data_IF_885643129631
#
_entry.id   IF_885643129631
#
_cell.length_a   1.000
_cell.length_b   1.000
_cell.length_c   1.000
_cell.angle_alpha   90.00
_cell.angle_beta   90.00
_cell.angle_gamma   90.00
#
_symmetry.space_group_name_H-M   'P 1'
#
loop_
_entity.id
_entity.type
_entity.pdbx_description
1 polymer ?
#
# COMPACT_ATOMS: atom_id res chain seq x y z
N UNK A 1 32.03 -8.14 -9.83
CA UNK A 1 31.19 -6.81 -10.24
C UNK A 1 29.90 -7.36 -10.22
N UNK A 2 29.23 -6.87 -9.22
CA UNK A 2 27.57 -6.88 -8.56
C UNK A 2 26.73 -5.94 -9.50
N UNK A 3 25.87 -7.34 -9.93
CA UNK A 3 24.66 -6.91 -10.95
C UNK A 3 24.12 -5.45 -10.08
N UNK A 4 23.01 -4.95 -10.97
CA UNK A 4 22.13 -3.80 -10.75
C UNK A 4 21.06 -4.18 -9.92
N UNK A 5 20.38 -5.39 -10.06
CA UNK A 5 19.40 -6.34 -9.30
C UNK A 5 20.43 -6.67 -8.07
N UNK A 6 21.10 -7.05 -7.65
CA UNK A 6 21.87 -7.40 -6.67
C UNK A 6 22.10 -6.12 -5.55
N UNK A 7 22.53 -5.19 -6.48
CA UNK A 7 22.58 -3.73 -5.43
C UNK A 7 21.07 -3.55 -5.00
N UNK A 8 20.21 -2.97 -5.89
CA UNK A 8 18.58 -3.00 -5.40
C UNK A 8 18.17 -3.97 -4.56
N UNK A 9 18.30 -5.52 -4.31
CA UNK A 9 18.16 -6.49 -3.51
C UNK A 9 19.02 -6.02 -2.04
N UNK A 10 20.14 -5.86 -2.14
CA UNK A 10 20.51 -5.58 -0.87
C UNK A 10 20.09 -4.31 -0.51
N UNK A 11 19.67 -3.24 -1.01
CA UNK A 11 19.17 -1.64 -0.79
C UNK A 11 17.67 -1.92 -0.02
N UNK A 12 17.05 -2.76 -0.39
CA UNK A 12 15.75 -3.57 -0.34
C UNK A 12 15.87 -3.84 1.15
N UNK A 13 16.66 -5.11 1.73
CA UNK A 13 16.69 -5.93 2.84
C UNK A 13 17.38 -4.85 4.05
N UNK A 14 18.56 -4.16 3.44
CA UNK A 14 18.75 -3.02 4.37
C UNK A 14 17.77 -2.18 5.27
N UNK A 15 17.28 -1.36 3.69
CA UNK A 15 16.41 -0.49 4.42
C UNK A 15 15.12 -0.76 5.22
N UNK A 16 14.85 -2.01 4.75
CA UNK A 16 13.87 -3.26 5.94
C UNK A 16 13.92 -3.31 7.62
N UNK A 17 15.43 -3.66 7.48
CA UNK A 17 16.46 -3.91 8.78
C UNK A 17 16.07 -2.32 9.29
N UNK A 18 16.36 -1.78 8.64
CA UNK A 18 16.76 -0.59 9.05
C UNK A 18 15.28 0.39 9.66
N UNK A 19 14.36 0.62 9.05
CA UNK A 19 13.17 0.75 9.51
C UNK A 19 12.23 -0.25 10.49
N UNK A 20 12.61 -1.69 10.55
CA UNK A 20 12.33 -2.50 11.55
C UNK A 20 12.76 -2.32 13.35
N UNK A 21 14.35 -1.68 12.99
CA UNK A 21 14.57 -1.51 14.11
C UNK A 21 14.22 0.13 14.50
N UNK A 22 14.14 1.36 13.60
CA UNK A 22 13.52 2.24 14.04
C UNK A 22 12.39 2.25 14.67
N UNK A 23 11.23 1.50 14.20
CA UNK A 23 9.70 1.39 14.90
C UNK A 23 9.99 0.27 15.98
N UNK A 24 10.94 -0.72 16.05
CA UNK A 24 11.22 -1.69 17.55
C UNK A 24 11.45 -0.45 18.39
N UNK A 25 12.75 -0.18 18.45
CA UNK A 25 13.15 1.80 19.07
C UNK A 25 11.47 2.20 19.78
N UNK A 26 11.00 2.98 18.72
CA UNK A 26 9.54 3.90 19.11
C UNK A 26 8.35 2.48 19.66
N UNK A 27 8.80 1.34 19.49
CA UNK A 27 7.64 0.26 20.75
C UNK A 27 8.48 0.30 21.96
N UNK A 28 9.87 1.14 22.11
CA UNK A 28 10.16 1.11 23.80
C UNK A 28 11.44 -0.29 23.72
N UNK A 29 11.49 -1.07 22.25
CA UNK A 29 12.89 -1.88 23.00
C UNK A 29 14.28 -1.10 22.77
N UNK A 30 14.93 -1.93 23.45
CA UNK A 30 16.40 -1.67 23.11
C UNK A 30 16.94 -1.56 22.23
N UNK A 31 18.11 -0.50 21.95
CA UNK A 31 18.64 -0.13 20.74
C UNK A 31 19.23 -2.12 20.24
N UNK A 32 19.54 -2.78 21.26
CA UNK A 32 20.37 -4.31 20.71
C UNK A 32 19.03 -4.62 20.11
N UNK A 33 17.88 -4.87 20.87
CA UNK A 33 17.01 -5.87 20.62
C UNK A 33 16.54 -5.16 19.15
N UNK A 34 16.28 -3.95 18.87
CA UNK A 34 15.67 -3.77 17.92
C UNK A 34 16.02 -4.21 16.54
N UNK A 35 17.68 -3.62 17.18
CA UNK A 35 18.70 -4.15 15.76
C UNK A 35 18.66 -5.51 15.10
N UNK A 36 18.81 -6.19 16.40
CA UNK A 36 18.77 -7.98 16.32
C UNK A 36 17.20 -8.17 15.74
N UNK A 37 16.07 -7.48 16.00
CA UNK A 37 15.11 -7.96 15.01
C UNK A 37 14.75 -7.44 13.24
N UNK A 38 15.13 -6.43 13.50
CA UNK A 38 15.36 -5.65 12.27
C UNK A 38 16.28 -6.20 11.47
N UNK A 39 17.49 -7.44 11.75
CA UNK A 39 18.31 -8.20 10.59
C UNK A 39 17.49 -9.49 10.92
N UNK A 40 16.92 -9.90 11.85
CA UNK A 40 16.30 -11.31 12.12
C UNK A 40 15.30 -11.04 10.86
N UNK A 41 14.54 -10.04 10.54
CA UNK A 41 13.22 -10.05 9.38
C UNK A 41 13.76 -10.23 8.13
N UNK A 42 15.21 -9.14 7.93
CA UNK A 42 15.43 -9.35 6.48
C UNK A 42 16.16 -10.80 6.20
N UNK A 43 16.65 -11.24 7.36
CA UNK A 43 17.25 -13.09 6.84
C UNK A 43 16.09 -13.98 6.62
N UNK A 44 14.84 -13.57 7.37
CA UNK A 44 13.38 -14.24 6.92
C UNK A 44 13.56 -13.96 5.60
N UNK A 45 13.80 -12.42 4.96
CA UNK A 45 13.09 -12.11 4.13
C UNK A 45 13.68 -12.81 2.77
N UNK A 46 15.34 -12.80 3.09
CA UNK A 46 16.40 -13.35 2.15
C UNK A 46 16.53 -14.81 2.01
N UNK A 47 15.90 -15.52 3.31
CA UNK A 47 15.77 -17.06 3.00
C UNK A 47 14.50 -17.94 2.67
N UNK A 48 13.00 -16.75 3.04
CA UNK A 48 11.88 -17.58 2.31
C UNK A 48 11.45 -16.78 0.80
N UNK A 49 11.90 -15.59 0.34
CA UNK A 49 11.33 -15.06 -0.67
C UNK A 49 12.83 -14.92 -1.67
N UNK A 50 13.54 -15.26 -1.33
CA UNK A 50 14.80 -15.09 -2.32
C UNK A 50 14.51 -16.37 -3.27
N UNK A 51 14.47 -15.50 -4.72
CA UNK A 51 14.46 -15.85 -5.95
C UNK A 51 13.17 -15.70 -7.00
N UNK A 52 12.60 -14.93 -6.11
CA UNK A 52 10.83 -14.72 -6.27
C UNK A 52 10.75 -13.54 -6.44
N UNK A 53 9.93 -12.82 -7.66
CA UNK A 53 10.05 -11.39 -8.04
C UNK A 53 8.70 -10.51 -7.31
N UNK A 54 9.26 -9.66 -6.68
CA UNK A 54 7.83 -9.13 -6.28
C UNK A 54 7.70 -8.08 -7.03
N UNK A 55 6.23 -7.64 -7.26
CA UNK A 55 6.30 -6.28 -8.08
C UNK A 55 5.36 -4.98 -6.36
N UNK A 56 5.99 -4.01 -6.09
CA UNK A 56 5.57 -3.17 -5.67
C UNK A 56 4.68 -2.20 -6.21
N UNK A 57 3.34 -2.48 -6.18
CA UNK A 57 2.27 -0.83 -6.87
C UNK A 57 3.21 -0.07 -6.86
N UNK A 58 3.07 1.20 -7.62
CA UNK A 58 3.79 3.05 -7.04
C UNK A 58 2.65 3.05 -6.81
N UNK A 59 1.50 2.79 -6.98
CA UNK A 59 0.41 3.42 -6.60
C UNK A 59 -0.38 3.22 -5.45
N UNK A 60 -0.68 4.36 -4.56
CA UNK A 60 -1.45 4.61 -3.58
C UNK A 60 -2.91 3.84 -3.90
N UNK A 61 -3.06 2.60 -4.91
CA UNK A 61 -4.72 2.59 -4.78
C UNK A 61 -5.28 1.50 -4.21
N UNK A 62 -3.79 0.65 -3.35
CA UNK A 62 -3.93 -0.15 -2.23
C UNK A 62 -4.38 0.66 -0.99
N UNK A 63 -3.97 1.63 -0.55
CA UNK A 63 -4.72 2.23 0.86
C UNK A 63 -5.46 3.36 0.10
N UNK A 64 -6.72 2.72 -0.21
CA UNK A 64 -8.30 3.81 0.20
C UNK A 64 -7.65 4.31 1.51
N UNK A 65 -7.25 5.60 1.81
CA UNK A 65 -6.95 6.08 2.81
C UNK A 65 -8.30 5.61 3.55
N UNK A 66 -8.50 6.03 4.85
CA UNK A 66 -9.24 5.25 5.98
C UNK A 66 -10.89 6.90 5.76
N UNK A 67 -10.02 7.11 5.69
CA UNK A 67 -10.25 8.88 5.27
C UNK A 67 -11.39 9.08 3.65
N UNK A 68 -10.85 8.23 2.50
CA UNK A 68 -11.63 8.13 1.51
C UNK A 68 -12.73 7.34 1.29
N UNK A 69 -12.58 6.31 2.13
CA UNK A 69 -13.48 5.23 2.42
C UNK A 69 -14.92 5.38 2.97
N UNK A 70 -14.24 6.50 3.99
CA UNK A 70 -15.31 7.47 5.10
C UNK A 70 -16.15 8.16 4.23
N UNK A 71 -15.18 9.21 3.18
CA UNK A 71 -15.81 10.38 2.59
C UNK A 71 -16.99 9.37 1.50
N UNK A 72 -16.75 8.24 0.97
CA UNK A 72 -17.64 7.25 0.15
C UNK A 72 -18.29 6.88 0.57
N UNK A 73 -18.66 6.10 2.16
CA UNK A 73 -19.85 5.57 2.53
C UNK A 73 -20.82 6.55 3.41
N UNK A 74 -20.15 8.20 3.49
CA UNK A 74 -21.10 8.87 3.45
C UNK A 74 -21.73 10.10 2.52
N UNK A 75 -21.16 9.77 1.69
CA UNK A 75 -21.48 9.97 0.18
C UNK A 75 -23.26 9.65 0.13
N UNK A 76 -24.38 10.63 0.06
CA UNK A 76 -25.69 10.32 -0.02
C UNK A 76 -26.44 10.85 -1.94
N UNK A 77 -25.38 10.98 -2.72
CA UNK A 77 -25.59 11.70 -3.45
C UNK A 77 -25.55 12.90 -4.37
N UNK A 78 -26.41 13.33 -3.10
CA UNK A 78 -26.51 14.91 -3.39
C UNK A 78 -25.72 15.87 -2.27
N UNK A 79 -25.18 15.39 -0.99
CA UNK A 79 -24.24 15.94 0.04
C UNK A 79 -22.96 16.83 -0.77
N UNK A 80 -22.76 17.28 -1.50
CA UNK A 80 -21.75 17.49 -2.30
C UNK A 80 -20.90 18.97 -1.26
N UNK A 81 -21.64 19.63 -1.29
CA UNK A 81 -21.21 21.17 -0.60
C UNK A 81 -20.73 21.06 1.22
N UNK A 82 -21.95 20.38 1.83
CA UNK A 82 -21.63 19.34 3.38
C UNK A 82 -19.81 18.43 3.45
N UNK A 83 -19.94 17.43 2.21
CA UNK A 83 -18.42 17.14 2.45
C UNK A 83 -17.51 17.58 2.13
N UNK A 84 -17.26 18.74 1.15
CA UNK A 84 -16.42 19.80 0.75
C UNK A 84 -16.28 20.20 1.81
N UNK A 85 -16.95 20.63 2.56
CA UNK A 85 -16.77 21.83 4.00
C UNK A 85 -16.25 20.53 4.86
N UNK A 86 -17.09 19.81 5.43
CA UNK A 86 -16.55 18.82 6.41
C UNK A 86 -14.61 18.23 6.08
N UNK A 87 -14.45 18.07 4.89
CA UNK A 87 -13.16 17.53 4.53
C UNK A 87 -12.22 18.10 3.75
N UNK A 88 -12.69 19.57 3.70
CA UNK A 88 -11.82 20.59 3.19
C UNK A 88 -11.01 19.96 1.46
N UNK A 89 -12.31 19.39 1.04
CA UNK A 89 -12.10 18.91 -0.44
C UNK A 89 -13.02 20.01 -1.49
N UNK A 90 -12.27 20.69 -2.53
CA UNK A 90 -12.92 21.42 -3.49
C UNK A 90 -14.37 20.19 -4.36
N UNK A 91 -15.30 20.49 -4.26
CA UNK A 91 -16.06 19.67 -5.19
C UNK A 91 -15.73 18.71 -6.38
N UNK A 92 -15.27 19.24 -7.07
CA UNK A 92 -14.24 18.38 -8.29
C UNK A 92 -13.48 17.79 -7.68
N UNK A 93 -12.78 17.65 -7.15
CA UNK A 93 -12.09 16.94 -6.12
C UNK A 93 -12.50 15.61 -5.40
N UNK A 94 -13.86 15.70 -4.79
CA UNK A 94 -14.80 14.77 -4.48
C UNK A 94 -15.10 13.90 -5.33
N UNK A 95 -15.76 14.74 -6.19
CA UNK A 95 -16.33 14.06 -7.80
C UNK A 95 -15.08 13.14 -8.27
N UNK A 96 -14.33 13.09 -8.47
CA UNK A 96 -12.96 12.45 -8.79
C UNK A 96 -12.51 11.49 -7.63
N UNK A 97 -12.30 12.32 -5.87
CA UNK A 97 -12.42 10.79 -5.44
C UNK A 97 -13.47 9.70 -5.53
N UNK A 98 -15.21 9.92 -5.23
CA UNK A 98 -16.15 9.03 -5.11
C UNK A 98 -16.37 7.95 -6.41
N UNK A 99 -15.67 8.42 -7.77
CA UNK A 99 -15.46 8.00 -9.15
C UNK A 99 -14.58 6.73 -8.96
N UNK A 100 -13.43 7.00 -8.23
CA UNK A 100 -12.16 6.03 -8.35
C UNK A 100 -12.34 5.48 -6.92
N UNK A 101 -13.02 5.49 -5.83
CA UNK A 101 -13.24 4.48 -4.53
C UNK A 101 -14.50 3.51 -5.24
N UNK A 102 -15.32 3.98 -6.04
CA UNK A 102 -16.46 3.90 -6.46
C UNK A 102 -15.89 2.32 -7.81
N UNK A 103 -15.10 2.68 -8.56
CA UNK A 103 -14.81 1.59 -9.65
C UNK A 103 -14.00 0.62 -8.66
N UNK A 104 -13.13 1.11 -7.78
CA UNK A 104 -12.33 -0.38 -7.02
C UNK A 104 -13.65 -1.07 -6.18
N UNK A 105 -14.28 -0.32 -5.46
CA UNK A 105 -15.50 -0.97 -4.97
C UNK A 105 -16.10 -1.92 -5.84
N UNK A 106 -16.27 -1.65 -6.85
CA UNK A 106 -16.71 -2.56 -7.99
C UNK A 106 -16.41 -3.92 -8.68
N UNK A 107 -14.71 -3.60 -8.42
CA UNK A 107 -13.83 -4.42 -9.19
C UNK A 107 -13.35 -5.20 -7.82
N UNK A 108 -13.62 -5.21 -6.90
CA UNK A 108 -13.14 -5.93 -5.50
C UNK A 108 -14.85 -7.12 -5.08
N UNK A 109 -16.23 -6.32 -5.23
CA UNK A 109 -16.91 -6.88 -5.37
C UNK A 109 -17.52 -7.97 -6.62
N UNK A 110 -17.49 -7.86 -7.75
CA UNK A 110 -17.72 -8.23 -8.64
C UNK A 110 -16.40 -8.96 -9.36
N UNK A 111 -15.73 -10.21 -9.01
CA UNK A 111 -14.63 -11.20 -9.86
C UNK A 111 -15.45 -11.17 -11.36
N UNK A 112 -14.16 -10.87 -12.36
CA UNK A 112 -14.59 -10.48 -13.67
C UNK A 112 -15.26 -12.17 -13.90
N UNK A 113 -16.17 -11.57 -14.59
CA UNK A 113 -17.42 -12.71 -14.97
C UNK A 113 -17.26 -13.21 -16.12
N UNK A 114 -16.47 -12.84 -17.01
CA UNK A 114 -15.78 -13.41 -18.21
C UNK A 114 -14.44 -12.64 -18.44
N UNK A 115 -13.38 -13.92 -18.14
CA UNK A 115 -11.86 -13.98 -18.80
C UNK A 115 -12.18 -14.45 -20.08
N UNK A 116 -12.40 -14.02 -21.67
CA UNK A 116 -12.54 -14.69 -22.56
C UNK A 116 -11.17 -15.11 -22.64
N UNK A 117 -10.68 -15.93 -22.67
CA UNK A 117 -9.67 -16.36 -22.76
C UNK A 117 -9.24 -16.00 -24.85
N UNK A 118 -8.52 -15.20 -25.41
CA UNK A 118 -7.94 -15.17 -26.33
C UNK A 118 -7.13 -16.32 -26.76
N UNK A 119 -7.75 -17.42 -27.03
CA UNK A 119 -6.55 -18.78 -27.96
C UNK A 119 -7.74 -18.26 -28.81
N UNK A 120 -7.03 -18.01 -30.20
CA UNK A 120 -6.64 -18.00 -31.38
C UNK A 120 -5.10 -17.92 -32.13
#
# INVERSE_FOLDING_TARGET
MTTPMEHKRHKLLSEVADHVTETGVDYGLSSEQAEQLGLAVADFLASHFGGQNFTFPRDYAYKLSLRDMQIYEEFRGNNWAELSTKYGITERGLRKLIHRVHRQVMAHRQPQLFSFGDNE
#
